data_IF_586305337982
#
_entry.id   IF_586305337982
#
_cell.length_a   1.000
_cell.length_b   1.000
_cell.length_c   1.000
_cell.angle_alpha   90.00
_cell.angle_beta   90.00
_cell.angle_gamma   90.00
#
_symmetry.space_group_name_H-M   'P 1'
#
loop_
_entity.id
_entity.type
_entity.pdbx_description
1 polymer ?
#
# COMPACT_ATOMS: atom_id res chain seq x y z
N UNK A 1 -51.79 -45.50 38.97
CA UNK A 1 -51.45 -45.01 37.75
C UNK A 1 -50.19 -44.13 38.33
N UNK A 2 -49.37 -43.69 37.47
CA UNK A 2 -48.15 -42.50 38.41
C UNK A 2 -48.04 -41.71 37.33
N UNK A 3 -48.69 -40.29 37.67
CA UNK A 3 -47.96 -39.24 36.98
C UNK A 3 -46.58 -38.99 36.93
N UNK A 4 -46.52 -38.83 35.45
CA UNK A 4 -45.08 -38.29 34.85
C UNK A 4 -45.54 -36.78 34.85
N UNK A 5 -44.27 -36.11 35.70
CA UNK A 5 -44.34 -34.82 35.26
C UNK A 5 -43.24 -34.42 34.63
N UNK A 6 -43.46 -33.47 33.72
CA UNK A 6 -42.48 -33.33 32.41
C UNK A 6 -41.93 -31.35 32.73
N UNK A 7 -40.63 -31.97 32.95
CA UNK A 7 -39.71 -30.73 33.82
C UNK A 7 -39.33 -29.83 32.18
N UNK A 8 -40.26 -27.94 32.12
CA UNK A 8 -39.35 -27.80 31.21
C UNK A 8 -38.69 -27.08 31.77
N UNK A 9 -37.81 -27.56 30.56
CA UNK A 9 -36.15 -26.52 30.97
C UNK A 9 -36.34 -25.37 30.03
N UNK A 10 -36.48 -24.04 30.44
CA UNK A 10 -36.11 -23.15 29.59
C UNK A 10 -34.91 -22.68 29.21
N UNK A 11 -34.48 -22.71 28.18
CA UNK A 11 -32.56 -22.72 27.95
C UNK A 11 -32.66 -21.30 27.32
N UNK A 12 -32.57 -20.35 28.11
CA UNK A 12 -32.01 -19.14 28.03
C UNK A 12 -30.84 -19.15 27.53
N UNK A 13 -30.80 -18.30 26.07
CA UNK A 13 -30.52 -17.89 25.03
C UNK A 13 -29.87 -16.74 25.01
N UNK A 14 -28.62 -16.75 26.31
CA UNK A 14 -27.97 -15.32 26.35
C UNK A 14 -27.38 -15.24 24.70
N UNK A 15 -27.76 -14.11 24.03
CA UNK A 15 -27.28 -13.50 22.89
C UNK A 15 -26.19 -12.64 23.23
N UNK A 16 -25.42 -13.28 22.61
CA UNK A 16 -23.96 -12.68 22.64
C UNK A 16 -23.98 -11.22 21.48
N UNK A 17 -23.89 -10.26 22.04
CA UNK A 17 -24.03 -8.92 21.06
C UNK A 17 -22.54 -8.99 20.28
N UNK A 18 -22.36 -9.57 19.21
CA UNK A 18 -20.94 -9.18 18.68
C UNK A 18 -21.10 -8.00 17.83
N UNK A 19 -20.35 -7.04 18.76
CA UNK A 19 -20.09 -5.85 18.16
C UNK A 19 -19.45 -6.00 17.05
N UNK A 20 -20.04 -5.28 16.21
CA UNK A 20 -18.96 -5.75 15.03
C UNK A 20 -17.74 -4.63 15.13
N UNK A 21 -16.46 -4.86 15.28
CA UNK A 21 -15.15 -4.47 14.96
C UNK A 21 -15.42 -3.44 14.17
N UNK A 22 -15.11 -2.25 14.27
CA UNK A 22 -15.15 -1.10 13.22
C UNK A 22 -13.41 -1.65 13.00
N UNK A 23 -13.34 -1.86 11.80
CA UNK A 23 -11.98 -1.87 11.36
C UNK A 23 -11.84 -0.28 10.42
N UNK A 24 -10.68 0.37 11.55
CA UNK A 24 -10.22 1.34 11.42
C UNK A 24 -10.04 1.61 9.59
N UNK A 25 -10.81 2.06 9.15
CA UNK A 25 -10.57 2.43 6.97
C UNK A 25 -9.69 3.62 7.24
N UNK A 26 -8.11 3.30 7.24
CA UNK A 26 -6.97 3.85 7.12
C UNK A 26 -7.14 4.12 5.38
N UNK A 27 -6.54 4.91 4.69
CA UNK A 27 -6.33 4.99 3.69
C UNK A 27 -6.05 3.96 2.73
N UNK A 28 -7.15 3.57 1.59
CA UNK A 28 -6.87 2.16 0.52
C UNK A 28 -5.36 2.24 -0.34
N UNK A 29 -4.30 2.23 0.38
CA UNK A 29 -3.26 2.16 -0.12
C UNK A 29 -2.99 1.22 -1.46
N UNK A 30 -3.90 0.81 -1.45
CA UNK A 30 -3.98 -0.45 -2.55
C UNK A 30 -4.10 -0.02 -3.83
N UNK A 31 -5.34 1.19 -4.01
CA UNK A 31 -5.20 1.81 -4.91
C UNK A 31 -3.86 2.96 -5.31
N UNK A 32 -3.81 3.63 -6.44
CA UNK A 32 -2.77 4.72 -7.13
C UNK A 32 -3.06 6.14 -5.99
N UNK A 33 -4.78 6.37 -6.17
CA UNK A 33 -4.75 7.30 -5.07
C UNK A 33 -4.75 7.01 -3.44
N UNK A 34 -4.63 5.78 -3.24
CA UNK A 34 -4.56 5.93 -1.74
C UNK A 34 -3.01 5.84 -1.03
N UNK A 35 -2.71 5.14 -2.29
CA UNK A 35 -0.90 5.36 -2.18
C UNK A 35 -0.73 6.67 -2.09
N UNK A 36 -1.16 7.76 -2.88
CA UNK A 36 -1.03 9.09 -2.61
C UNK A 36 -1.03 9.71 -1.44
N UNK A 37 -2.61 9.64 -0.98
CA UNK A 37 -3.01 9.61 0.38
C UNK A 37 -2.23 9.02 1.93
N UNK A 38 -1.34 7.88 1.43
CA UNK A 38 -0.81 7.40 2.51
C UNK A 38 0.60 8.31 2.11
N UNK A 39 1.45 8.24 1.26
CA UNK A 39 2.61 8.87 1.14
C UNK A 39 3.01 10.39 1.50
N UNK A 40 1.58 11.33 0.89
CA UNK A 40 2.13 12.68 1.59
C UNK A 40 2.70 13.06 2.64
N UNK A 41 1.90 12.21 4.09
CA UNK A 41 2.88 12.88 5.06
C UNK A 41 4.64 12.73 4.83
N UNK A 42 4.92 12.56 3.99
CA UNK A 42 6.78 12.38 4.13
C UNK A 42 6.97 14.33 4.16
N UNK A 43 5.71 14.89 3.43
CA UNK A 43 6.17 16.58 3.57
C UNK A 43 5.95 16.95 4.91
N UNK A 44 5.55 16.07 5.90
CA UNK A 44 5.05 16.87 7.12
C UNK A 44 6.32 16.22 8.10
N UNK A 45 6.35 17.50 8.62
CA UNK A 45 7.98 17.60 9.70
C UNK A 45 7.69 17.02 10.81
N UNK A 46 8.89 16.50 11.14
CA UNK A 46 8.85 15.22 11.80
C UNK A 46 8.00 15.74 13.45
N UNK A 47 8.42 17.03 13.96
CA UNK A 47 7.67 17.35 15.22
C UNK A 47 6.44 17.63 15.07
N UNK A 48 5.70 18.13 14.09
CA UNK A 48 4.12 17.17 13.76
C UNK A 48 3.67 16.03 13.44
N UNK A 49 4.28 15.15 13.43
CA UNK A 49 3.94 14.11 12.70
C UNK A 49 2.98 13.28 14.01
N UNK A 50 1.96 13.33 13.65
CA UNK A 50 1.58 11.72 14.57
C UNK A 50 2.32 10.02 14.94
N UNK A 51 1.43 9.38 15.44
CA UNK A 51 1.58 8.46 15.48
C UNK A 51 1.50 7.80 13.89
N UNK A 52 -0.27 7.88 13.57
CA UNK A 52 -0.86 7.71 12.57
C UNK A 52 -0.01 7.78 11.07
N UNK A 53 0.75 9.31 10.90
CA UNK A 53 1.68 9.81 10.30
C UNK A 53 3.35 9.05 10.08
N UNK A 54 3.47 8.72 11.14
CA UNK A 54 5.08 7.46 11.33
C UNK A 54 4.58 6.57 10.80
N UNK A 55 3.45 5.81 11.09
CA UNK A 55 3.28 4.74 10.58
C UNK A 55 2.74 4.68 8.69
N UNK A 56 2.03 5.57 8.47
CA UNK A 56 1.92 5.83 7.17
C UNK A 56 3.41 5.82 6.49
N UNK A 57 4.00 6.75 7.22
CA UNK A 57 5.44 7.17 6.27
C UNK A 57 6.42 5.56 6.43
N UNK A 58 6.16 5.01 6.86
CA UNK A 58 6.60 3.91 7.34
C UNK A 58 6.47 2.87 6.07
N UNK A 59 5.30 2.69 5.82
CA UNK A 59 4.57 1.74 5.17
C UNK A 59 4.66 2.02 3.49
N UNK A 60 4.62 3.75 3.41
CA UNK A 60 5.10 4.34 2.07
C UNK A 60 6.70 4.13 1.97
N UNK A 61 7.31 4.00 2.60
CA UNK A 61 9.03 3.68 2.68
C UNK A 61 9.28 2.26 2.19
N UNK A 62 8.44 1.61 3.07
CA UNK A 62 9.03 0.11 2.69
C UNK A 62 8.18 -0.18 1.87
N UNK A 63 6.82 0.06 1.01
CA UNK A 63 6.79 -0.23 -0.67
C UNK A 63 7.29 0.48 -1.37
N UNK A 64 8.15 1.21 -1.19
CA UNK A 64 9.03 2.00 -2.36
C UNK A 64 10.23 1.52 -2.38
N UNK A 65 10.72 1.16 -1.08
CA UNK A 65 11.88 0.14 -1.38
C UNK A 65 11.74 -1.24 -1.56
N UNK A 66 10.42 -2.01 -1.70
CA UNK A 66 10.33 -3.09 -1.99
C UNK A 66 9.97 -2.83 -3.63
N UNK A 67 9.18 -2.42 -3.78
CA UNK A 67 9.23 -2.39 -5.57
C UNK A 67 10.71 -1.44 -6.38
N UNK A 68 11.59 -0.81 -5.76
CA UNK A 68 12.33 -0.62 -6.50
C UNK A 68 13.24 -1.94 -6.24
N UNK A 69 13.67 -2.75 -4.87
CA UNK A 69 14.12 -3.90 -5.20
C UNK A 69 13.79 -4.64 -5.92
N UNK A 70 12.66 -4.74 -6.51
CA UNK A 70 12.53 -5.87 -6.88
C UNK A 70 12.39 -5.95 -8.70
N UNK A 71 12.23 -4.34 -9.18
CA UNK A 71 12.73 -4.11 -10.18
C UNK A 71 14.22 -4.05 -10.71
N UNK A 72 15.09 -3.82 -9.44
CA UNK A 72 16.40 -3.95 -9.79
C UNK A 72 16.90 -5.14 -10.07
N UNK A 73 16.17 -6.00 -8.85
CA UNK A 73 16.57 -7.63 -9.24
C UNK A 73 16.04 -8.27 -10.84
N UNK A 74 15.32 -7.75 -11.20
CA UNK A 74 14.50 -7.99 -12.10
C UNK A 74 14.95 -7.74 -13.78
N UNK A 75 15.61 -6.84 -13.33
CA UNK A 75 16.55 -6.37 -14.75
C UNK A 75 17.85 -6.61 -14.69
N UNK A 76 18.24 -7.15 -13.84
CA UNK A 76 19.71 -7.94 -13.46
C UNK A 76 19.40 -8.98 -13.84
N UNK A 77 18.35 -9.86 -12.91
CA UNK A 77 18.06 -11.38 -13.87
C UNK A 77 17.81 -11.50 -15.61
N UNK A 78 17.48 -10.44 -15.91
CA UNK A 78 16.88 -10.36 -17.31
C UNK A 78 18.07 -9.72 -17.93
N UNK A 79 18.80 -9.64 -17.28
CA UNK A 79 20.05 -9.19 -18.43
C UNK A 79 21.29 -9.89 -18.35
N UNK A 80 21.28 -11.03 -16.80
CA UNK A 80 22.02 -11.70 -16.93
C UNK A 80 21.60 -13.03 -17.99
N UNK A 81 20.08 -13.14 -18.00
CA UNK A 81 19.93 -14.80 -18.85
C UNK A 81 19.38 -14.48 -19.43
N UNK A 82 19.33 -13.12 -20.31
CA UNK A 82 18.53 -12.79 -21.48
C UNK A 82 18.84 -12.04 -22.55
N UNK A 83 20.06 -11.30 -21.98
CA UNK A 83 21.14 -10.53 -22.49
C UNK A 83 20.00 -9.13 -23.01
N UNK A 84 19.26 -9.21 -21.88
CA UNK A 84 17.87 -7.49 -22.29
C UNK A 84 17.61 -7.04 -21.03
N UNK A 85 17.52 -5.58 -20.74
CA UNK A 85 17.98 -4.92 -19.85
C UNK A 85 15.85 -4.79 -19.38
N UNK A 86 15.55 -4.81 -18.27
CA UNK A 86 14.08 -4.55 -17.79
C UNK A 86 13.49 -2.98 -18.04
N UNK A 87 12.62 -2.63 -18.26
CA UNK A 87 12.16 -1.50 -18.38
C UNK A 87 12.18 -0.36 -17.64
N UNK A 88 12.76 -0.62 -16.11
CA UNK A 88 13.03 0.14 -15.01
C UNK A 88 14.45 0.24 -14.61
N UNK A 89 15.08 1.24 -14.56
CA UNK A 89 16.65 1.11 -14.12
C UNK A 89 16.55 2.39 -13.24
N UNK A 90 16.65 1.81 -11.82
CA UNK A 90 16.87 2.88 -10.46
C UNK A 90 18.76 2.73 -10.06
N UNK A 91 19.00 3.64 -10.63
CA UNK A 91 20.56 4.29 -9.75
C UNK A 91 20.01 3.82 -8.43
N UNK A 92 21.33 3.63 -7.50
CA UNK A 92 21.20 3.33 -6.44
C UNK A 92 21.75 4.53 -5.50
N UNK A 93 22.39 5.41 -6.19
CA UNK A 93 22.45 7.13 -5.96
C UNK A 93 20.89 7.76 -5.43
N UNK A 94 19.70 6.82 -6.07
CA UNK A 94 18.45 7.79 -5.91
C UNK A 94 17.97 7.10 -4.42
N UNK A 95 17.84 8.12 -3.73
CA UNK A 95 17.20 8.06 -2.33
C UNK A 95 15.09 6.97 -2.80
N UNK A 96 14.86 6.53 -1.45
CA UNK A 96 13.55 6.05 -1.29
C UNK A 96 12.65 7.32 -1.32
N UNK A 97 13.63 8.64 -0.66
CA UNK A 97 12.76 9.96 -0.15
C UNK A 97 12.48 10.53 -1.42
N UNK A 98 13.45 10.34 -2.70
CA UNK A 98 13.43 10.75 -3.71
C UNK A 98 12.49 10.71 -4.73
N UNK A 99 12.48 8.63 -4.40
CA UNK A 99 11.40 8.20 -4.93
C UNK A 99 10.09 8.66 -5.28
N UNK A 100 9.98 8.89 -4.05
CA UNK A 100 8.35 8.94 -3.54
C UNK A 100 7.97 10.47 -3.48
N UNK A 101 8.53 11.83 -3.16
CA UNK A 101 8.34 13.05 -3.66
C UNK A 101 8.42 13.25 -5.35
N UNK A 102 9.11 12.31 -6.09
CA UNK A 102 9.45 12.30 -7.43
C UNK A 102 7.95 11.94 -8.00
N UNK A 103 7.02 10.82 -7.24
CA UNK A 103 6.12 9.77 -7.40
C UNK A 103 4.60 10.73 -6.92
N UNK A 104 4.88 11.64 -5.89
CA UNK A 104 3.57 12.39 -5.44
C UNK A 104 3.65 13.90 -6.49
N UNK A 105 4.46 14.48 -6.92
CA UNK A 105 5.03 15.14 -7.72
C UNK A 105 4.25 14.96 -9.14
N UNK A 106 4.66 13.88 -9.70
CA UNK A 106 3.97 12.86 -11.12
C UNK A 106 2.30 13.31 -11.07
N UNK A 107 1.80 12.61 -9.87
CA UNK A 107 0.79 11.95 -9.04
C UNK A 107 -0.23 13.34 -9.29
N UNK A 108 0.09 14.46 -8.82
CA UNK A 108 -0.42 15.63 -8.47
C UNK A 108 -0.10 16.31 -10.31
N UNK A 109 0.57 15.94 -10.86
CA UNK A 109 0.21 17.04 -12.18
C UNK A 109 0.00 16.09 -13.85
N UNK A 110 0.33 14.46 -13.73
CA UNK A 110 -0.03 13.36 -15.02
C UNK A 110 -0.85 12.43 -14.38
N UNK A 111 -1.13 12.01 -13.22
CA UNK A 111 -1.35 10.74 -12.97
C UNK A 111 -3.34 10.69 -13.44
N UNK A 112 -3.74 9.72 -14.32
CA UNK A 112 -5.18 9.81 -15.09
C UNK A 112 -5.86 9.21 -13.59
N UNK A 113 -7.32 9.41 -13.91
CA UNK A 113 -8.43 9.15 -12.73
C UNK A 113 -8.19 7.82 -13.26
N UNK A 114 -8.07 6.86 -14.05
CA UNK A 114 -7.94 5.49 -14.21
C UNK A 114 -6.85 5.01 -13.08
N UNK A 115 -5.25 5.25 -13.41
CA UNK A 115 -4.69 5.50 -12.49
C UNK A 115 -4.58 5.17 -11.01
N UNK A 116 -5.55 6.46 -10.71
CA UNK A 116 -6.23 6.82 -9.17
C UNK A 116 -6.88 5.60 -8.78
N UNK A 117 -7.52 5.20 -9.37
CA UNK A 117 -8.22 3.79 -9.25
C UNK A 117 -7.92 2.31 -9.52
N UNK A 118 -7.03 2.65 -10.16
CA UNK A 118 -6.42 1.28 -10.25
C UNK A 118 -5.11 0.43 -9.15
N UNK A 119 -4.79 -0.76 -9.28
CA UNK A 119 -3.54 -0.72 -7.88
C UNK A 119 -2.79 -0.15 -7.91
N UNK A 120 -1.78 0.60 -6.75
CA UNK A 120 -1.04 1.05 -6.47
C UNK A 120 0.25 0.93 -7.43
N UNK A 121 0.09 -0.37 -7.65
CA UNK A 121 1.92 -1.07 -8.43
C UNK A 121 1.75 -0.85 -9.91
N UNK A 122 0.56 -0.60 -10.35
CA UNK A 122 -0.01 0.02 -11.46
C UNK A 122 1.03 1.51 -11.84
N UNK A 123 0.19 2.47 -10.93
CA UNK A 123 0.68 3.89 -10.58
C UNK A 123 2.35 4.08 -10.61
N UNK A 124 2.97 2.91 -9.77
CA UNK A 124 4.43 3.71 -9.56
C UNK A 124 4.85 2.82 -10.57
N UNK A 125 4.89 1.65 -11.49
CA UNK A 125 4.96 1.00 -12.44
C UNK A 125 5.14 2.32 -13.14
N UNK A 126 3.72 2.98 -13.89
CA UNK A 126 4.18 4.32 -14.96
C UNK A 126 4.60 5.02 -14.21
N UNK A 127 5.15 5.56 -13.23
CA UNK A 127 6.14 6.77 -13.06
C UNK A 127 7.23 6.26 -13.06
N UNK A 128 7.57 5.16 -12.40
CA UNK A 128 9.05 5.02 -12.41
C UNK A 128 9.56 4.23 -13.97
N UNK A 129 8.94 4.05 -14.82
CA UNK A 129 9.27 3.60 -16.30
C UNK A 129 9.16 5.26 -17.16
N UNK A 130 8.44 5.90 -16.93
CA UNK A 130 8.53 7.42 -17.33
C UNK A 130 10.09 8.25 -16.93
N UNK A 131 10.50 7.93 -15.35
CA UNK A 131 11.69 8.82 -14.88
C UNK A 131 12.56 7.98 -14.96
N UNK A 132 12.57 6.34 -14.81
CA UNK A 132 13.85 5.97 -14.84
C UNK A 132 13.70 4.86 -15.62
N UNK A 133 13.55 5.10 -17.11
CA UNK A 133 13.73 4.04 -18.05
C UNK A 133 15.24 3.32 -18.39
N UNK A 134 15.40 2.20 -18.55
CA UNK A 134 16.92 1.56 -18.85
C UNK A 134 17.20 1.93 -19.98
N UNK A 135 17.72 2.02 -20.85
CA UNK A 135 18.63 2.52 -22.21
C UNK A 135 19.73 2.05 -22.62
#
# INVERSE_FOLDING_TARGET
MKGVKVFFITASILGAVVSPLAVATGPDWSTGQGLVDTCKVISTPEKQASDEDLAALLFCVAQFKTWRDSWVFADAFNEHKYNKRGPICISNLISNKTLIEGFLQWAKNSMTAELKRQQSTASVFTYMSAFYPCK
#
